data_IF_803170815101
#
_entry.id   IF_803170815101
#
_cell.length_a   1.000
_cell.length_b   1.000
_cell.length_c   1.000
_cell.angle_alpha   90.00
_cell.angle_beta   90.00
_cell.angle_gamma   90.00
#
_symmetry.space_group_name_H-M   'P 1'
#
loop_
_entity.id
_entity.type
_entity.pdbx_description
1 polymer ?
#
# COMPACT_ATOMS: atom_id res chain seq x y z
N UNK A 1 -13.37 -59.20 11.12
CA UNK A 1 -14.90 -58.39 11.31
C UNK A 1 -14.54 -57.25 12.46
N UNK A 2 -14.46 -55.86 11.61
CA UNK A 2 -14.94 -54.81 12.41
C UNK A 2 -15.31 -53.79 10.79
N UNK A 3 -16.52 -53.40 11.29
CA UNK A 3 -17.13 -52.64 10.03
C UNK A 3 -16.21 -51.32 9.32
N UNK A 4 -16.51 -51.20 8.49
CA UNK A 4 -16.70 -50.00 7.45
C UNK A 4 -17.64 -48.67 7.99
N UNK A 5 -17.05 -47.74 7.85
CA UNK A 5 -18.30 -46.74 8.01
C UNK A 5 -17.84 -45.38 7.04
N UNK A 6 -18.06 -45.60 5.80
CA UNK A 6 -18.81 -44.82 4.42
C UNK A 6 -18.59 -43.09 5.04
N UNK A 7 -17.85 -42.52 4.94
CA UNK A 7 -18.11 -41.00 4.88
C UNK A 7 -18.59 -40.34 3.81
N UNK A 8 -19.74 -40.08 3.41
CA UNK A 8 -20.56 -39.68 2.10
C UNK A 8 -19.67 -38.00 2.28
N UNK A 9 -19.61 -37.68 0.83
CA UNK A 9 -19.59 -36.33 0.28
C UNK A 9 -21.30 -35.56 0.09
N UNK A 10 -20.68 -34.22 0.87
CA UNK A 10 -21.55 -33.32 1.13
C UNK A 10 -20.62 -31.99 0.21
N UNK A 11 -21.22 -32.18 -0.84
CA UNK A 11 -20.94 -30.72 -1.85
C UNK A 11 -22.01 -29.26 -1.50
N UNK A 12 -20.92 -28.84 -0.99
CA UNK A 12 -21.86 -27.28 -1.02
C UNK A 12 -21.68 -26.43 -1.62
N UNK A 13 -23.09 -26.20 -2.80
CA UNK A 13 -22.81 -25.24 -3.26
C UNK A 13 -23.05 -23.67 -3.22
N UNK A 14 -21.75 -22.40 -2.85
CA UNK A 14 -22.28 -21.40 -2.52
C UNK A 14 -22.56 -20.35 -3.88
N UNK A 15 -23.43 -20.42 -4.34
CA UNK A 15 -23.92 -19.48 -5.13
C UNK A 15 -25.46 -18.75 -5.16
N UNK A 16 -25.46 -17.71 -4.35
CA UNK A 16 -26.19 -16.75 -4.19
C UNK A 16 -26.81 -16.33 -3.26
N UNK A 17 -25.93 -14.73 -2.98
CA UNK A 17 -26.77 -14.13 -2.09
C UNK A 17 -26.26 -12.44 -2.66
N UNK A 18 -26.99 -11.93 -3.89
CA UNK A 18 -26.79 -10.57 -4.84
C UNK A 18 -28.16 -10.77 -5.46
N UNK A 19 -29.54 -10.98 -5.06
CA UNK A 19 -30.64 -10.56 -6.04
C UNK A 19 -30.74 -8.78 -5.62
N UNK A 20 -30.49 -8.09 -6.73
CA UNK A 20 -31.82 -8.38 -8.27
C UNK A 20 -32.89 -7.47 -7.58
N UNK A 21 -32.42 -5.75 -8.20
CA UNK A 21 -33.97 -5.32 -8.43
C UNK A 21 -33.44 -4.49 -9.53
N UNK A 22 -34.33 -4.84 -11.35
CA UNK A 22 -34.94 -3.98 -11.93
C UNK A 22 -35.49 -4.46 -13.02
N UNK A 23 -36.20 -4.88 -13.21
CA UNK A 23 -37.27 -5.49 -14.78
C UNK A 23 -38.03 -4.12 -14.89
N UNK A 24 -38.08 -3.38 -16.16
CA UNK A 24 -39.05 -3.37 -17.16
C UNK A 24 -38.71 -3.03 -18.78
N UNK A 25 -39.04 -3.77 -19.26
CA UNK A 25 -39.16 -3.59 -20.66
C UNK A 25 -40.72 -3.13 -21.25
N UNK A 26 -41.49 -3.73 -22.77
CA UNK A 26 -40.55 -3.53 -23.87
C UNK A 26 -40.96 -2.20 -25.24
N UNK A 27 -39.82 -1.49 -25.71
CA UNK A 27 -40.28 -1.93 -27.18
C UNK A 27 -41.41 -0.78 -27.96
N UNK A 28 -41.34 -0.07 -29.07
CA UNK A 28 -41.72 -0.68 -30.69
C UNK A 28 -40.94 0.36 -31.09
N UNK A 29 -40.38 0.27 -32.71
CA UNK A 29 -39.90 1.10 -33.68
C UNK A 29 -41.02 1.19 -34.66
N UNK A 30 -41.44 2.46 -35.61
CA UNK A 30 -42.16 2.51 -36.81
C UNK A 30 -41.82 3.42 -37.62
N UNK A 31 -40.90 2.86 -39.04
CA UNK A 31 -40.87 3.90 -39.69
C UNK A 31 -41.71 3.77 -40.89
N UNK A 32 -42.07 5.06 -41.18
CA UNK A 32 -42.70 5.21 -42.55
C UNK A 32 -42.14 6.87 -43.01
N UNK A 33 -41.96 6.81 -44.40
CA UNK A 33 -41.34 8.06 -45.23
C UNK A 33 -41.99 9.23 -45.77
N UNK A 34 -42.21 10.36 -46.00
CA UNK A 34 -41.97 11.28 -46.93
C UNK A 34 -43.73 11.73 -47.07
N UNK A 35 -43.21 13.08 -47.58
CA UNK A 35 -42.41 14.70 -47.84
C UNK A 35 -42.54 15.40 -47.61
N UNK A 36 -41.16 16.26 -48.16
CA UNK A 36 -40.47 17.19 -47.93
C UNK A 36 -41.32 18.91 -48.38
N UNK A 37 -41.78 19.52 -47.43
CA UNK A 37 -42.47 20.80 -47.59
C UNK A 37 -41.70 21.82 -47.23
N UNK A 38 -40.59 22.93 -48.06
CA UNK A 38 -39.92 24.10 -47.69
C UNK A 38 -40.81 25.55 -47.49
N UNK A 39 -41.10 25.44 -45.75
CA UNK A 39 -41.20 26.88 -45.88
C UNK A 39 -40.37 27.55 -44.93
N UNK A 40 -40.88 28.97 -44.86
CA UNK A 40 -39.29 29.87 -44.25
C UNK A 40 -38.83 30.21 -42.98
N UNK A 41 -37.80 30.60 -42.79
CA UNK A 41 -37.02 30.72 -41.59
C UNK A 41 -37.95 31.43 -40.19
N UNK A 42 -38.45 30.66 -39.52
CA UNK A 42 -38.34 31.54 -37.71
C UNK A 42 -37.37 32.22 -37.56
N UNK A 43 -37.49 33.10 -37.12
CA UNK A 43 -36.58 33.81 -36.06
C UNK A 43 -36.44 32.74 -34.85
N UNK A 44 -35.16 33.02 -34.46
CA UNK A 44 -34.94 32.64 -33.14
C UNK A 44 -35.00 33.51 -32.35
N UNK A 45 -36.26 33.40 -31.36
CA UNK A 45 -35.87 33.72 -30.07
C UNK A 45 -35.11 33.28 -29.17
N UNK A 46 -34.02 34.19 -28.32
CA UNK A 46 -32.90 33.71 -27.32
C UNK A 46 -33.73 33.61 -26.18
N UNK A 47 -33.93 32.85 -25.80
CA UNK A 47 -34.37 31.98 -24.67
C UNK A 47 -33.09 31.98 -23.70
N UNK A 48 -32.26 33.08 -23.22
CA UNK A 48 -31.39 33.11 -22.11
C UNK A 48 -31.76 32.63 -21.04
N UNK A 49 -31.65 30.79 -20.92
CA UNK A 49 -31.68 30.18 -19.39
C UNK A 49 -30.74 30.60 -18.49
N UNK A 50 -31.06 31.38 -17.93
CA UNK A 50 -29.91 31.24 -16.29
C UNK A 50 -29.86 30.28 -16.07
N UNK A 51 -28.37 29.84 -16.65
CA UNK A 51 -27.82 28.88 -15.66
C UNK A 51 -26.68 29.22 -14.58
N UNK A 52 -28.16 29.04 -13.51
CA UNK A 52 -27.32 29.12 -11.95
C UNK A 52 -26.27 28.17 -11.73
N UNK A 53 -25.34 29.01 -11.01
CA UNK A 53 -24.12 28.25 -11.09
C UNK A 53 -24.95 27.00 -9.49
N UNK A 54 -24.38 26.06 -10.21
CA UNK A 54 -24.64 25.02 -9.12
C UNK A 54 -23.21 25.37 -8.10
N UNK A 55 -22.80 26.01 -7.23
CA UNK A 55 -21.84 26.15 -6.12
C UNK A 55 -21.98 24.71 -6.01
N UNK A 56 -20.12 24.95 -6.42
CA UNK A 56 -20.08 23.26 -5.54
C UNK A 56 -19.81 23.22 -4.69
N UNK A 57 -20.38 22.05 -3.87
CA UNK A 57 -19.97 22.04 -2.49
C UNK A 57 -18.65 21.85 -2.31
N UNK A 58 -17.84 22.62 -1.36
CA UNK A 58 -16.74 22.38 -0.91
C UNK A 58 -16.65 21.15 -0.19
N UNK A 59 -16.05 20.68 -0.79
CA UNK A 59 -15.24 18.77 -0.05
C UNK A 59 -15.39 19.18 1.63
N UNK A 60 -15.46 18.81 2.70
CA UNK A 60 -15.34 18.58 3.90
C UNK A 60 -14.23 17.54 3.71
N UNK A 61 -13.23 17.96 5.26
CA UNK A 61 -12.03 17.16 5.03
C UNK A 61 -12.49 15.72 6.00
N UNK A 62 -12.08 14.68 5.56
CA UNK A 62 -12.38 13.44 6.17
C UNK A 62 -11.87 13.06 7.43
N UNK A 63 -12.84 12.64 8.14
CA UNK A 63 -13.38 12.52 9.96
C UNK A 63 -11.96 11.47 10.35
N UNK A 64 -11.53 11.87 11.75
CA UNK A 64 -10.22 11.15 11.96
C UNK A 64 -10.52 10.02 11.97
N UNK A 65 -11.66 9.41 12.49
CA UNK A 65 -12.06 7.36 12.40
C UNK A 65 -13.14 7.57 10.88
N UNK A 66 -12.62 6.78 9.93
CA UNK A 66 -13.06 6.60 8.83
C UNK A 66 -14.46 5.69 9.41
N UNK A 67 -15.77 6.30 8.39
CA UNK A 67 -16.74 5.66 8.82
C UNK A 67 -16.88 4.61 8.29
N UNK A 68 -16.07 3.67 7.15
CA UNK A 68 -15.67 2.89 6.41
C UNK A 68 -15.22 1.35 7.39
N UNK A 69 -14.55 1.63 8.29
CA UNK A 69 -13.60 0.44 8.91
C UNK A 69 -14.79 -0.74 9.60
N UNK A 70 -14.16 -1.65 9.06
CA UNK A 70 -15.19 -2.80 9.88
C UNK A 70 -14.27 -3.77 10.83
N UNK A 71 -13.30 -3.31 10.80
CA UNK A 71 -12.77 -4.19 12.06
C UNK A 71 -11.71 -5.59 11.65
N UNK A 72 -11.58 -6.37 12.90
CA UNK A 72 -10.86 -7.59 12.42
C UNK A 72 -11.11 -8.41 10.56
N UNK A 73 -10.13 -8.93 10.58
CA UNK A 73 -10.21 -9.34 8.82
C UNK A 73 -9.79 -10.76 9.18
N UNK A 74 -10.91 -11.66 7.80
CA UNK A 74 -10.28 -12.97 7.57
C UNK A 74 -8.94 -13.12 6.53
N UNK A 75 -7.92 -13.23 6.90
CA UNK A 75 -6.68 -13.32 5.91
C UNK A 75 -6.23 -14.69 5.72
N UNK A 76 -6.02 -15.19 4.52
CA UNK A 76 -5.59 -16.36 3.72
C UNK A 76 -5.05 -16.48 2.73
N UNK A 77 -4.35 -17.94 2.68
CA UNK A 77 -3.12 -17.31 1.36
C UNK A 77 -3.73 -18.73 0.78
N UNK A 78 -4.59 -19.39 0.26
CA UNK A 78 -4.77 -20.64 0.10
C UNK A 78 -5.06 -20.50 -1.05
N UNK A 79 -5.79 -19.41 -1.81
CA UNK A 79 -6.75 -19.22 -3.16
C UNK A 79 -5.74 -18.72 -4.05
N UNK A 80 -5.70 -19.34 -5.26
CA UNK A 80 -4.82 -18.31 -6.60
C UNK A 80 -5.76 -17.17 -6.61
N UNK A 81 -4.89 -16.39 -6.72
CA UNK A 81 -5.39 -14.49 -6.58
C UNK A 81 -5.06 -13.68 -8.28
N UNK A 82 -5.42 -13.55 -8.94
CA UNK A 82 -5.23 -12.98 -10.25
C UNK A 82 -5.01 -11.62 -9.98
N UNK A 83 -4.11 -10.56 -10.52
CA UNK A 83 -4.35 -9.14 -10.71
C UNK A 83 -5.24 -8.47 -11.59
N UNK A 84 -5.89 -9.42 -12.34
CA UNK A 84 -7.19 -9.28 -13.12
C UNK A 84 -8.72 -9.15 -11.89
N UNK A 85 -8.67 -9.82 -11.33
CA UNK A 85 -9.86 -10.07 -10.68
C UNK A 85 -9.72 -8.96 -9.69
N UNK A 86 -8.12 -8.47 -8.99
CA UNK A 86 -7.87 -7.39 -7.91
C UNK A 86 -8.35 -6.39 -8.80
N UNK A 87 -7.91 -5.69 -9.74
CA UNK A 87 -8.32 -4.88 -10.56
C UNK A 87 -10.05 -4.61 -11.00
N UNK A 88 -10.32 -5.72 -11.34
CA UNK A 88 -12.04 -5.67 -11.09
C UNK A 88 -13.34 -5.03 -10.36
N UNK A 89 -12.25 -5.96 -8.67
CA UNK A 89 -12.45 -5.54 -7.42
C UNK A 89 -12.21 -4.29 -6.92
N UNK A 90 -11.24 -3.54 -7.54
CA UNK A 90 -10.77 -1.71 -7.12
C UNK A 90 -11.12 -1.34 -8.08
N UNK A 91 -12.29 -0.68 -8.39
CA UNK A 91 -12.53 0.04 -10.22
C UNK A 91 -12.22 1.60 -9.47
N UNK A 92 -12.44 2.07 -8.56
CA UNK A 92 -11.89 3.44 -8.20
C UNK A 92 -10.31 3.61 -7.98
N UNK A 93 -9.52 2.75 -8.58
CA UNK A 93 -8.17 3.33 -8.35
C UNK A 93 -8.12 3.43 -10.13
N UNK A 94 -6.71 4.16 -9.87
CA UNK A 94 -6.05 5.54 -11.39
C UNK A 94 -4.85 4.73 -11.39
N UNK A 95 -4.43 4.79 -12.93
CA UNK A 95 -3.31 5.04 -13.04
C UNK A 95 -1.90 4.64 -12.11
N UNK A 96 -1.12 4.03 -11.43
CA UNK A 96 -0.17 3.97 -10.82
C UNK A 96 -0.33 3.49 -9.33
N UNK A 97 -1.70 2.58 -9.62
CA UNK A 97 -2.03 2.61 -7.83
C UNK A 97 -2.65 3.66 -7.24
N UNK A 98 -3.08 4.24 -7.53
CA UNK A 98 -3.64 6.05 -6.84
C UNK A 98 -4.98 5.74 -6.72
N UNK A 99 -5.69 6.43 -5.48
CA UNK A 99 -6.70 6.27 -5.09
C UNK A 99 -6.65 7.91 -3.89
N UNK A 100 -7.68 8.75 -4.20
CA UNK A 100 -8.55 8.98 -3.16
C UNK A 100 -9.85 9.49 -3.18
N UNK A 101 -10.17 9.16 -1.68
CA UNK A 101 -12.03 9.82 -1.64
C UNK A 101 -12.58 10.50 -2.70
N UNK A 102 -14.04 10.41 -3.45
CA UNK A 102 -14.28 11.45 -3.80
C UNK A 102 -15.43 12.34 -2.84
N UNK A 103 -16.10 12.40 -1.62
CA UNK A 103 -16.70 12.40 -0.95
C UNK A 103 -16.22 13.26 -0.17
N UNK A 104 -14.61 13.67 0.41
CA UNK A 104 -14.00 13.82 1.40
C UNK A 104 -12.25 14.61 0.86
N UNK A 105 -11.86 15.28 1.69
CA UNK A 105 -10.34 15.45 1.22
C UNK A 105 -9.97 14.92 2.43
N UNK A 106 -9.18 13.64 1.96
CA UNK A 106 -7.76 13.19 3.03
C UNK A 106 -7.59 13.58 3.97
N UNK A 107 -7.29 13.07 4.92
CA UNK A 107 -6.16 13.80 6.24
C UNK A 107 -4.48 13.72 5.45
N UNK A 108 -3.95 13.37 5.26
CA UNK A 108 -2.64 13.05 4.55
C UNK A 108 -2.96 11.99 3.01
N UNK A 109 -1.74 12.67 2.87
CA UNK A 109 -1.17 12.08 1.49
C UNK A 109 -0.42 10.78 1.45
N UNK A 110 -0.50 9.94 1.34
CA UNK A 110 0.24 8.42 1.75
C UNK A 110 1.08 7.80 0.64
N UNK A 111 2.48 8.10 0.26
CA UNK A 111 3.16 7.06 -0.21
C UNK A 111 3.43 5.92 0.72
N UNK A 112 2.87 4.29 -0.29
CA UNK A 112 3.39 3.48 0.57
C UNK A 112 4.42 2.50 -0.26
N UNK A 113 5.53 2.21 0.52
CA UNK A 113 6.74 2.10 -0.40
C UNK A 113 6.89 0.46 0.08
N UNK A 114 7.58 -0.59 -0.99
CA UNK A 114 7.42 -1.72 -0.57
C UNK A 114 8.75 -2.36 -1.59
N UNK A 115 9.45 -2.66 -0.71
CA UNK A 115 11.04 -3.01 -1.35
C UNK A 115 10.43 -4.23 -1.85
N UNK A 116 11.19 -4.65 -2.73
CA UNK A 116 10.82 -5.85 -3.76
C UNK A 116 11.87 -6.66 -4.86
N UNK A 117 12.02 -8.08 -4.64
CA UNK A 117 12.94 -8.67 -5.70
C UNK A 117 12.13 -9.86 -5.85
N UNK A 118 11.74 -10.63 -6.94
CA UNK A 118 11.00 -11.66 -7.02
C UNK A 118 10.29 -12.71 -5.83
N UNK A 119 8.82 -11.84 -5.91
CA UNK A 119 8.40 -12.12 -4.67
C UNK A 119 6.50 -11.91 -5.37
N UNK A 120 6.34 -11.96 -6.40
CA UNK A 120 5.31 -11.62 -7.46
C UNK A 120 3.92 -12.48 -6.66
N UNK A 121 3.84 -13.82 -6.35
CA UNK A 121 2.84 -13.89 -5.49
C UNK A 121 2.52 -13.58 -4.27
N UNK A 122 3.71 -13.02 -3.11
CA UNK A 122 3.44 -12.17 -1.57
C UNK A 122 2.58 -10.69 -2.65
N UNK A 123 3.09 -10.13 -3.62
CA UNK A 123 2.55 -9.33 -4.05
C UNK A 123 1.28 -9.04 -4.66
N UNK A 124 0.54 -10.09 -4.90
CA UNK A 124 -0.87 -10.61 -5.53
C UNK A 124 -1.72 -10.21 -4.13
N UNK A 125 -0.94 -11.11 -3.07
CA UNK A 125 -2.18 -11.47 -1.92
C UNK A 125 -2.14 -9.50 -1.05
N UNK A 126 -1.19 -9.43 -1.40
CA UNK A 126 -0.76 -7.90 -0.98
C UNK A 126 -1.70 -6.91 -1.60
N UNK A 127 -1.72 -6.60 -2.71
CA UNK A 127 -2.58 -6.05 -3.71
C UNK A 127 -4.17 -6.42 -3.15
N UNK A 128 -4.42 -7.64 -3.24
CA UNK A 128 -5.84 -8.04 -2.85
C UNK A 128 -6.21 -7.50 -1.69
N UNK A 129 -5.56 -7.64 -0.49
CA UNK A 129 -5.62 -7.20 1.00
C UNK A 129 -5.76 -5.32 1.20
N UNK A 130 -4.64 -5.24 0.34
CA UNK A 130 -4.50 -3.75 1.31
C UNK A 130 -5.20 -2.75 0.42
N UNK A 131 -5.41 -3.27 -0.74
CA UNK A 131 -6.22 -2.04 -2.05
C UNK A 131 -7.70 -1.60 -1.37
N UNK A 132 -8.63 -2.98 -0.70
CA UNK A 132 -9.83 -2.61 -0.19
C UNK A 132 -10.13 -1.81 1.45
N UNK A 133 -8.66 -2.35 1.92
CA UNK A 133 -8.71 -1.40 3.87
C UNK A 133 -8.20 -0.19 3.77
N UNK A 134 -6.68 0.12 2.58
CA UNK A 134 -6.46 0.97 2.40
C UNK A 134 -7.70 2.39 1.65
N UNK A 135 -8.38 1.95 0.78
CA UNK A 135 -9.60 2.67 0.59
C UNK A 135 -10.87 3.07 1.80
N UNK A 136 -10.98 2.04 2.85
CA UNK A 136 -11.85 2.11 3.84
C UNK A 136 -11.36 2.97 4.83
N UNK A 137 -9.93 3.59 4.74
CA UNK A 137 -9.39 4.45 5.74
C UNK A 137 -8.94 5.60 5.16
N UNK A 138 -10.02 6.05 3.78
CA UNK A 138 -10.15 7.11 3.13
C UNK A 138 -8.53 7.77 2.67
N UNK A 139 -7.79 7.25 2.62
CA UNK A 139 -6.18 7.77 2.47
C UNK A 139 -6.42 8.38 1.06
N UNK A 140 -5.74 9.67 0.96
CA UNK A 140 -4.78 9.74 -0.21
C UNK A 140 -3.36 9.06 -0.31
N UNK A 141 -4.01 8.04 -1.42
CA UNK A 141 -2.43 6.85 -1.41
C UNK A 141 -2.03 6.63 -2.94
N UNK A 142 -0.61 6.31 -2.63
CA UNK A 142 -0.16 5.64 -3.74
C UNK A 142 0.75 4.72 -3.18
N UNK A 143 0.95 3.39 -4.35
CA UNK A 143 1.26 2.22 -3.86
C UNK A 143 2.78 2.23 -4.81
N UNK A 144 3.97 1.55 -4.22
CA UNK A 144 5.52 2.14 -4.89
C UNK A 144 5.93 0.56 -4.74
N UNK A 145 6.37 -0.14 -5.86
CA UNK A 145 6.98 -1.42 -5.22
C UNK A 145 8.34 -0.92 -5.88
N UNK A 146 9.42 -0.85 -5.30
CA UNK A 146 10.99 -0.68 -5.21
C UNK A 146 11.44 -1.86 -5.53
N UNK A 147 11.71 -2.61 -6.99
CA UNK A 147 12.14 -3.24 -7.42
C UNK A 147 13.78 -3.45 -7.35
N UNK A 148 14.53 -3.99 -6.74
CA UNK A 148 15.80 -4.37 -6.73
C UNK A 148 16.01 -5.25 -8.19
N UNK A 149 16.97 -4.51 -8.88
CA UNK A 149 17.75 -5.02 -10.57
C UNK A 149 18.62 -6.19 -10.12
N UNK A 150 18.73 -7.22 -10.92
CA UNK A 150 19.82 -8.04 -11.14
C UNK A 150 19.58 -9.20 -9.47
N UNK A 151 20.64 -9.31 -9.42
CA UNK A 151 21.07 -10.67 -8.39
C UNK A 151 21.96 -10.51 -7.23
N UNK A 152 22.30 -9.14 -6.89
CA UNK A 152 23.30 -9.06 -6.09
C UNK A 152 22.40 -9.07 -4.57
N UNK A 153 23.20 -8.97 -3.18
CA UNK A 153 22.94 -9.64 -2.19
C UNK A 153 21.74 -7.73 -1.66
N UNK A 154 20.34 -8.34 -1.26
CA UNK A 154 19.31 -7.80 -1.14
C UNK A 154 19.50 -6.26 -0.32
N UNK A 155 19.09 -5.04 -0.54
CA UNK A 155 18.97 -4.05 0.13
C UNK A 155 18.00 -3.23 0.78
N UNK A 156 16.59 -4.11 1.64
CA UNK A 156 16.00 -3.20 2.14
C UNK A 156 16.12 -1.89 2.26
N UNK A 157 16.31 -1.10 2.90
CA UNK A 157 16.63 -0.10 3.48
C UNK A 157 17.18 0.97 2.79
N UNK A 158 18.40 0.63 1.67
CA UNK A 158 18.22 1.61 0.11
C UNK A 158 17.10 1.63 -0.50
N UNK A 159 16.49 0.54 -1.08
CA UNK A 159 15.09 0.15 -1.76
C UNK A 159 13.91 1.43 -0.63
N UNK A 160 13.63 1.51 0.70
CA UNK A 160 12.91 2.08 1.61
C UNK A 160 13.61 3.67 0.86
N UNK A 161 14.69 4.45 0.99
CA UNK A 161 14.97 5.39 0.82
C UNK A 161 14.87 6.08 -0.81
N UNK A 162 14.88 5.07 -1.72
CA UNK A 162 14.76 5.20 -3.14
C UNK A 162 13.08 5.45 -3.29
N UNK A 163 12.45 4.59 -2.56
CA UNK A 163 10.75 4.91 -2.58
C UNK A 163 10.20 6.03 -2.32
N UNK A 164 10.46 6.33 -1.36
CA UNK A 164 10.82 8.04 -0.16
C UNK A 164 11.09 8.82 -1.38
N UNK A 165 12.18 8.73 -2.37
CA UNK A 165 12.76 9.77 -3.19
C UNK A 165 12.08 9.86 -4.51
N UNK A 166 12.13 8.96 -4.95
CA UNK A 166 10.77 8.68 -6.04
C UNK A 166 9.30 9.18 -5.87
N UNK A 167 8.79 8.66 -4.75
CA UNK A 167 7.58 8.43 -4.90
C UNK A 167 6.96 10.36 -4.70
N UNK A 168 7.90 11.21 -4.06
CA UNK A 168 7.90 12.42 -4.49
C UNK A 168 7.89 13.45 -5.99
N UNK A 169 8.63 12.54 -6.46
CA UNK A 169 8.51 13.32 -7.78
C UNK A 169 7.09 13.31 -8.29
N UNK A 170 6.35 12.62 -8.26
CA UNK A 170 5.22 11.46 -8.77
C UNK A 170 3.65 12.49 -8.06
N UNK A 171 4.54 13.09 -6.89
CA UNK A 171 3.16 13.66 -6.19
C UNK A 171 3.93 14.46 -4.30
N UNK A 172 3.21 15.06 -3.88
CA UNK A 172 3.82 16.18 -2.93
C UNK A 172 3.15 15.16 -1.26
N UNK A 173 3.37 14.30 -1.39
CA UNK A 173 3.47 13.15 -0.19
C UNK A 173 3.53 13.29 1.10
N UNK A 174 3.00 13.79 2.25
CA UNK A 174 3.67 14.05 3.54
C UNK A 174 3.74 13.10 4.84
N UNK A 175 3.30 11.66 4.26
CA UNK A 175 3.68 10.20 4.57
C UNK A 175 3.96 9.48 4.00
N UNK A 176 4.91 8.51 4.74
CA UNK A 176 5.67 7.09 4.06
C UNK A 176 5.01 6.31 4.38
N UNK A 177 4.68 5.35 4.01
CA UNK A 177 4.40 4.37 5.19
C UNK A 177 5.63 3.04 4.26
N UNK A 178 6.32 2.52 5.22
CA UNK A 178 7.18 1.31 4.16
C UNK A 178 6.79 0.08 5.04
N UNK A 179 6.30 -1.34 4.05
CA UNK A 179 6.03 -1.95 3.80
C UNK A 179 6.38 -3.34 3.55
N UNK A 180 6.65 -4.28 4.41
CA UNK A 180 7.28 -5.41 4.16
C UNK A 180 6.06 -6.24 2.72
N UNK A 181 6.79 -6.80 1.80
CA UNK A 181 5.56 -6.90 0.79
C UNK A 181 4.59 -8.64 1.34
N UNK A 182 5.40 -9.06 2.24
CA UNK A 182 4.38 -10.56 3.36
C UNK A 182 4.09 -9.96 4.28
N UNK A 183 3.99 -9.07 5.00
CA UNK A 183 2.70 -8.50 5.76
C UNK A 183 1.08 -7.91 6.00
N UNK A 184 0.35 -9.12 5.85
CA UNK A 184 -1.09 -8.19 5.94
C UNK A 184 -1.83 -7.90 7.06
N UNK A 185 -2.31 -6.57 7.12
CA UNK A 185 -2.60 -6.27 8.82
C UNK A 185 -4.17 -7.05 8.79
N UNK A 186 -4.53 -7.61 10.36
CA UNK A 186 -5.54 -8.15 10.57
C UNK A 186 -6.80 -7.69 10.55
N UNK A 187 -6.76 -6.24 11.08
CA UNK A 187 -7.70 -5.20 11.23
C UNK A 187 -7.17 -3.87 10.72
N UNK A 188 -8.29 -3.55 10.00
CA UNK A 188 -8.60 -2.11 9.22
C UNK A 188 -8.47 -1.14 9.94
N UNK A 189 -8.73 -0.83 11.56
CA UNK A 189 -8.76 -0.26 12.59
C UNK A 189 -6.85 0.41 12.92
N UNK A 190 -6.35 -0.58 12.07
CA UNK A 190 -4.81 -0.41 11.93
C UNK A 190 -4.49 0.44 10.89
N UNK A 191 -4.54 2.36 11.11
CA UNK A 191 -4.64 3.13 10.01
C UNK A 191 -3.48 2.98 9.93
N UNK A 192 -3.00 2.90 8.03
CA UNK A 192 -1.95 3.15 7.33
C UNK A 192 -1.28 4.68 7.08
N UNK A 193 -1.69 5.42 7.80
CA UNK A 193 -0.76 6.76 8.20
C UNK A 193 0.12 7.27 8.62
N UNK A 194 0.56 8.73 9.32
CA UNK A 194 1.47 9.22 9.96
C UNK A 194 0.98 9.62 10.90
N UNK A 195 1.76 9.54 12.20
CA UNK A 195 1.49 10.11 13.48
C UNK A 195 2.22 11.42 14.09
N UNK A 196 2.62 11.67 15.32
CA UNK A 196 3.20 13.08 15.60
C UNK A 196 4.20 12.11 16.42
N UNK A 197 5.05 11.13 16.22
CA UNK A 197 5.70 10.17 16.26
C UNK A 197 5.68 9.19 15.60
N UNK A 198 6.87 8.84 14.77
CA UNK A 198 7.13 7.59 14.36
C UNK A 198 6.71 6.30 14.76
N UNK A 199 5.71 5.41 13.44
CA UNK A 199 4.72 4.49 14.16
C UNK A 199 5.17 3.40 13.37
N UNK A 200 4.63 2.57 14.48
CA UNK A 200 5.22 0.86 14.22
C UNK A 200 3.75 0.04 14.17
N UNK A 201 3.40 -0.32 12.84
CA UNK A 201 2.36 -0.50 12.76
C UNK A 201 2.14 -2.24 12.91
N UNK A 202 3.41 -3.06 12.94
CA UNK A 202 3.14 -4.79 12.77
C UNK A 202 3.50 -4.91 14.14
N UNK A 203 2.96 -4.37 14.94
CA UNK A 203 3.10 -4.68 16.33
C UNK A 203 3.36 -6.12 17.25
N UNK A 204 2.49 -6.73 16.09
CA UNK A 204 1.74 -8.10 16.62
C UNK A 204 1.90 -9.35 15.51
N UNK A 205 3.37 -9.90 15.15
CA UNK A 205 2.95 -10.13 14.07
C UNK A 205 2.74 -12.22 14.38
N UNK A 206 2.30 -12.63 13.62
CA UNK A 206 2.13 -14.23 13.92
C UNK A 206 3.12 -15.12 13.83
N UNK A 207 4.20 -15.00 13.21
CA UNK A 207 5.28 -15.69 13.17
C UNK A 207 5.81 -15.23 14.52
N UNK A 208 5.71 -14.13 15.73
CA UNK A 208 6.52 -14.11 16.34
C UNK A 208 5.06 -14.32 17.75
N UNK A 209 4.06 -15.36 17.11
CA UNK A 209 3.30 -15.67 18.42
C UNK A 209 2.39 -14.21 18.96
N UNK A 210 2.02 -13.20 18.03
CA UNK A 210 1.76 -12.15 18.42
C UNK A 210 1.98 -11.12 19.25
N UNK A 211 3.01 -11.31 19.58
CA UNK A 211 4.04 -10.67 20.45
C UNK A 211 4.87 -9.86 19.34
N UNK A 212 5.25 -8.74 20.34
CA UNK A 212 6.43 -7.73 19.95
C UNK A 212 7.52 -8.43 19.93
N UNK A 213 8.74 -8.48 19.65
CA UNK A 213 9.81 -9.54 19.97
C UNK A 213 10.49 -8.70 20.77
N UNK A 214 10.85 -7.63 20.91
CA UNK A 214 11.17 -6.68 21.48
C UNK A 214 10.80 -5.05 21.54
N UNK A 215 11.67 -4.52 22.90
CA UNK A 215 10.71 -3.47 22.88
C UNK A 215 10.96 -1.85 21.37
N UNK A 216 12.26 -2.14 21.49
CA UNK A 216 13.09 -1.42 20.45
C UNK A 216 12.67 -1.71 18.72
N UNK A 217 11.90 -2.90 18.32
CA UNK A 217 12.04 -3.53 17.14
C UNK A 217 10.91 -2.40 16.12
N UNK A 218 11.06 -2.55 15.45
CA UNK A 218 10.78 -1.33 14.47
C UNK A 218 10.61 -2.34 12.84
N UNK A 219 11.07 -3.46 12.61
CA UNK A 219 10.99 -3.90 11.75
C UNK A 219 9.57 -4.35 10.71
N UNK A 220 9.49 -5.26 9.91
CA UNK A 220 8.01 -5.24 8.94
C UNK A 220 7.21 -3.84 8.33
N UNK A 221 6.52 -3.23 9.15
CA UNK A 221 5.43 -2.00 8.47
C UNK A 221 5.96 -0.67 9.27
N UNK A 222 5.89 0.17 9.45
CA UNK A 222 6.29 1.64 9.85
C UNK A 222 5.96 2.39 9.06
N UNK A 223 5.34 3.40 9.60
CA UNK A 223 4.84 4.70 8.70
C UNK A 223 5.90 6.35 9.59
N UNK A 224 6.39 7.17 8.65
CA UNK A 224 7.17 8.59 9.22
C UNK A 224 6.66 9.61 8.28
N UNK A 225 6.33 10.67 8.83
CA UNK A 225 6.03 12.06 8.28
C UNK A 225 7.26 12.25 7.36
N UNK A 226 7.42 13.20 6.63
CA UNK A 226 8.46 13.94 5.44
C UNK A 226 9.38 14.00 6.72
N UNK A 227 8.85 15.24 7.55
CA UNK A 227 9.82 15.98 8.76
C UNK A 227 10.66 14.71 9.06
N UNK A 228 9.65 13.84 9.85
CA UNK A 228 10.28 12.92 10.60
C UNK A 228 11.70 11.82 9.80
N UNK A 229 11.49 11.94 8.79
CA UNK A 229 12.02 10.62 7.64
C UNK A 229 13.40 11.85 7.17
N UNK A 230 13.11 12.94 6.89
CA UNK A 230 14.15 14.14 6.55
C UNK A 230 15.32 14.05 7.92
N UNK A 231 14.62 14.34 9.02
CA UNK A 231 15.08 14.55 10.70
C UNK A 231 16.27 13.70 10.93
N UNK A 232 16.12 12.02 10.25
CA UNK A 232 16.91 11.08 10.71
C UNK A 232 18.18 11.04 9.02
N UNK A 233 18.06 11.87 7.90
CA UNK A 233 18.53 11.62 7.13
C UNK A 233 18.32 10.46 6.65
N UNK A 234 16.79 10.15 6.60
CA UNK A 234 16.58 8.54 6.34
C UNK A 234 17.32 7.07 6.86
N UNK A 235 17.40 6.25 6.07
CA UNK A 235 17.66 5.17 6.77
C UNK A 235 18.78 4.56 5.87
N UNK A 236 19.73 3.45 6.51
CA UNK A 236 21.30 3.89 5.98
C UNK A 236 21.26 2.59 4.97
N UNK A 237 22.10 3.42 3.97
CA UNK A 237 22.06 2.52 2.67
C UNK A 237 23.14 1.54 2.58
N UNK A 238 23.72 0.96 3.50
CA UNK A 238 25.01 0.02 3.61
C UNK A 238 24.67 -1.28 4.24
N UNK A 239 23.48 -1.56 4.75
CA UNK A 239 23.05 -2.40 4.87
C UNK A 239 22.59 -3.90 3.79
N UNK A 240 23.98 -4.67 3.70
CA UNK A 240 23.62 -5.60 2.91
C UNK A 240 23.52 -7.08 3.32
N UNK A 241 22.00 -7.25 2.93
CA UNK A 241 21.92 -9.20 3.52
C UNK A 241 20.47 -8.33 4.79
N UNK A 242 20.64 -9.88 5.64
CA UNK A 242 19.40 -10.13 6.12
C UNK A 242 19.88 -9.19 7.58
N UNK A 243 18.91 -8.31 8.10
CA UNK A 243 18.84 -7.88 9.65
C UNK A 243 19.57 -6.94 10.30
N UNK A 244 19.07 -6.29 10.91
CA UNK A 244 19.60 -4.95 11.86
C UNK A 244 19.76 -3.88 11.07
N UNK A 245 19.56 -3.44 10.02
CA UNK A 245 18.48 -1.92 9.42
C UNK A 245 17.37 -1.27 10.02
N UNK A 246 16.95 -2.22 10.79
CA UNK A 246 15.43 -1.44 11.47
C UNK A 246 15.72 -1.29 13.11
N UNK A 247 16.91 -2.01 13.61
CA UNK A 247 18.05 -1.68 14.52
C UNK A 247 18.54 -0.67 14.56
N UNK A 248 19.00 -0.28 13.48
CA UNK A 248 19.81 1.22 12.96
C UNK A 248 18.50 2.11 12.83
N UNK A 249 17.24 2.21 12.27
CA UNK A 249 16.81 2.92 11.79
C UNK A 249 15.84 3.53 13.66
N UNK A 250 15.48 2.54 14.64
CA UNK A 250 14.93 2.58 15.39
C UNK A 250 16.31 3.53 16.58
N UNK A 251 17.54 3.68 16.54
CA UNK A 251 18.75 3.92 16.94
C UNK A 251 18.55 5.94 16.70
N UNK A 252 18.56 5.72 15.32
CA UNK A 252 18.28 7.07 14.38
C UNK A 252 17.32 8.02 15.20
N UNK A 253 15.80 7.30 15.44
CA UNK A 253 14.98 7.81 15.26
C UNK A 253 15.03 8.50 17.27
N UNK A 254 15.24 7.37 17.62
CA UNK A 254 15.68 7.66 19.42
C UNK A 254 16.71 8.88 19.55
N UNK A 255 18.32 9.15 18.37
CA UNK A 255 18.80 10.11 18.72
C UNK A 255 18.67 11.35 18.49
N UNK A 256 17.58 11.10 18.08
CA UNK A 256 16.57 12.51 17.31
C UNK A 256 15.51 12.79 18.13
N UNK A 257 15.11 12.68 19.26
CA UNK A 257 14.28 12.43 20.22
C UNK A 257 13.07 12.15 20.43
N UNK A 258 12.71 11.12 19.10
CA UNK A 258 11.35 10.15 18.51
C UNK A 258 11.53 9.49 19.31
N UNK A 259 10.48 9.05 19.91
CA UNK A 259 9.71 8.09 20.47
C UNK A 259 8.64 6.99 19.15
N UNK A 260 8.71 5.57 19.67
CA UNK A 260 7.75 4.80 18.63
C UNK A 260 6.39 4.60 19.24
N UNK A 261 5.41 5.52 18.02
CA UNK A 261 3.92 4.89 18.20
C UNK A 261 3.35 4.00 17.72
N UNK A 262 2.41 3.00 18.81
CA UNK A 262 1.94 2.00 18.11
C UNK A 262 0.58 1.78 18.26
N UNK A 263 -0.29 1.35 17.53
CA UNK A 263 -1.31 0.60 17.68
C UNK A 263 -1.37 -0.33 19.17
N UNK A 264 -2.48 -0.79 19.87
CA UNK A 264 -2.97 -1.65 20.54
C UNK A 264 -2.21 -3.04 19.89
N UNK A 265 -2.26 -3.89 20.80
CA UNK A 265 -1.66 -5.24 20.44
C UNK A 265 -2.91 -6.57 19.78
N UNK A 266 -3.75 -5.31 19.68
CA UNK A 266 -4.58 -6.27 19.35
C UNK A 266 -5.30 -6.07 17.87
N UNK A 267 -4.99 -4.29 17.80
CA UNK A 267 -5.49 -3.52 16.13
C UNK A 267 -4.15 -4.14 15.44
N UNK A 268 -3.38 -3.81 16.00
CA UNK A 268 -1.57 -4.09 15.40
C UNK A 268 -1.03 -5.65 15.04
N UNK A 269 -2.48 -6.36 14.87
CA UNK A 269 -1.97 -7.92 14.34
C UNK A 269 -1.53 -8.06 12.94
N UNK A 270 -0.89 -8.53 12.74
CA UNK A 270 -0.16 -8.97 11.33
C UNK A 270 -0.34 -10.58 10.77
N UNK A 271 -0.50 -10.87 9.55
CA UNK A 271 0.13 -12.36 9.36
C UNK A 271 0.96 -11.99 7.73
N UNK A 272 2.25 -13.03 8.28
CA UNK A 272 2.89 -13.26 7.65
C UNK A 272 2.44 -14.15 6.75
N UNK A 273 2.93 -13.97 4.67
CA UNK A 273 2.80 -14.83 4.19
C UNK A 273 4.21 -15.59 3.94
N UNK A 274 3.98 -16.57 4.32
CA UNK A 274 4.81 -18.14 4.67
C UNK A 274 5.70 -18.05 3.75
N UNK A 275 6.87 -17.88 3.32
CA UNK A 275 7.98 -18.23 2.65
C UNK A 275 9.34 -18.98 3.07
N UNK A 276 10.18 -19.41 2.30
CA UNK A 276 11.35 -19.58 2.61
C UNK A 276 12.34 -18.40 2.28
N UNK A 277 13.24 -19.41 3.30
CA UNK A 277 14.50 -17.77 3.28
C UNK A 277 15.20 -17.46 1.82
N UNK A 278 15.34 -16.59 1.49
CA UNK A 278 16.25 -16.39 0.09
C UNK A 278 17.57 -16.67 0.67
N UNK A 279 18.01 -17.82 -0.27
CA UNK A 279 19.10 -18.01 -0.22
C UNK A 279 20.29 -17.28 -0.57
N UNK A 280 20.20 -16.05 -1.09
CA UNK A 280 20.96 -14.95 -0.97
C UNK A 280 20.89 -14.03 -0.49
N UNK A 281 20.29 -13.88 0.60
CA UNK A 281 20.21 -13.04 1.42
C UNK A 281 20.36 -13.39 2.78
N UNK A 282 21.73 -14.10 2.94
CA UNK A 282 22.22 -14.38 4.33
C UNK A 282 22.15 -13.67 5.51
N UNK A 283 22.11 -13.59 7.01
CA UNK A 283 22.12 -12.86 7.98
C UNK A 283 23.29 -12.01 7.62
N UNK A 284 23.71 -10.29 7.48
CA UNK A 284 24.08 -9.38 7.49
C UNK A 284 25.51 -9.24 8.39
N UNK A 285 26.47 -9.99 8.33
CA UNK A 285 27.65 -9.96 9.42
C UNK A 285 28.01 -8.87 10.50
N UNK A 286 28.34 -8.21 9.67
CA UNK A 286 28.28 -6.75 10.17
C UNK A 286 26.94 -5.94 10.85
N UNK A 287 26.03 -6.70 11.03
CA UNK A 287 24.57 -5.91 11.46
C UNK A 287 24.89 -5.57 13.04
N UNK A 288 25.58 -6.38 13.84
CA UNK A 288 25.97 -5.92 15.40
C UNK A 288 26.38 -4.55 15.14
N UNK A 289 27.73 -4.65 14.82
CA UNK A 289 28.76 -3.45 14.81
C UNK A 289 28.15 -2.20 14.07
N UNK A 290 27.41 -2.43 13.04
CA UNK A 290 26.91 -0.92 12.32
C UNK A 290 25.64 -0.64 13.06
N UNK A 291 25.61 -1.04 13.83
CA UNK A 291 24.03 -1.03 14.93
C UNK A 291 24.75 -0.34 16.07
N UNK A 292 26.18 -0.56 16.49
CA UNK A 292 26.96 -0.02 17.74
C UNK A 292 27.46 1.07 16.91
N UNK A 293 27.81 1.24 15.60
CA UNK A 293 27.97 3.03 15.10
C UNK A 293 26.99 3.57 14.77
N UNK A 294 25.38 3.35 14.78
CA UNK A 294 24.65 4.37 14.10
C UNK A 294 25.05 6.05 14.26
N UNK A 295 25.19 5.90 15.48
CA UNK A 295 25.47 7.54 16.20
C UNK A 295 26.69 8.40 15.18
N UNK A 296 27.60 7.76 14.50
CA UNK A 296 28.76 7.81 14.22
C UNK A 296 28.40 8.04 12.48
N UNK A 297 27.59 7.30 12.08
CA UNK A 297 27.07 7.09 10.60
C UNK A 297 25.81 7.77 10.10
N UNK A 298 25.28 7.99 10.84
CA UNK A 298 23.62 8.61 10.52
C UNK A 298 23.69 9.66 10.13
N UNK A 299 24.60 11.05 10.09
CA UNK A 299 24.69 12.03 9.23
C UNK A 299 25.36 11.77 8.04
N UNK A 300 26.10 10.39 8.02
CA UNK A 300 27.16 10.56 6.31
C UNK A 300 26.37 9.58 5.61
N UNK A 301 25.59 8.50 6.14
CA UNK A 301 25.00 7.25 5.66
C UNK A 301 23.92 7.74 5.51
N UNK A 302 22.99 7.93 4.21
CA UNK A 302 21.52 8.18 4.37
C UNK A 302 20.81 8.90 3.31
N UNK A 303 19.71 9.82 2.67
CA UNK A 303 18.88 10.41 1.59
C UNK A 303 20.51 11.17 1.16
N UNK A 304 21.08 11.18 2.11
CA UNK A 304 22.24 12.91 1.40
C UNK A 304 23.34 12.02 0.67
N UNK A 305 23.35 10.46 0.73
CA UNK A 305 24.60 9.49 0.26
C UNK A 305 24.07 8.30 -0.57
N UNK A 306 22.63 8.49 -0.98
CA UNK A 306 21.46 7.54 -1.65
C UNK A 306 22.61 7.37 -3.45
N UNK A 307 23.09 6.69 -3.75
CA UNK A 307 23.59 6.19 -4.86
C UNK A 307 22.55 5.41 -5.69
N UNK A 308 21.59 5.31 -7.03
CA UNK A 308 21.17 4.33 -7.41
C UNK A 308 21.09 4.82 -9.23
N UNK A 309 20.40 3.67 -9.79
CA UNK A 309 20.17 4.13 -11.50
C UNK A 309 18.37 3.76 -11.23
N UNK A 310 17.65 4.64 -11.67
CA UNK A 310 16.26 4.00 -12.29
C UNK A 310 16.57 3.51 -13.83
N UNK A 311 16.20 2.03 -14.10
CA UNK A 311 16.34 1.29 -15.08
C UNK A 311 15.03 1.69 -15.61
N UNK A 312 14.23 1.46 -15.27
CA UNK A 312 12.87 1.56 -15.98
C UNK A 312 11.61 1.96 -15.09
N UNK A 313 10.66 2.38 -15.13
CA UNK A 313 9.32 2.89 -14.65
C UNK A 313 8.06 2.03 -15.49
N UNK A 314 7.30 1.40 -14.69
CA UNK A 314 5.97 0.79 -15.26
C UNK A 314 4.60 1.16 -14.13
N UNK A 315 3.66 1.74 -14.97
CA UNK A 315 2.59 2.17 -14.59
C UNK A 315 1.46 1.20 -14.23
N UNK A 316 1.21 0.23 -13.23
CA UNK A 316 -0.33 -0.12 -13.25
C UNK A 316 -0.98 0.38 -12.53
N UNK A 317 -2.14 -0.41 -12.87
CA UNK A 317 -4.32 0.27 -12.26
C UNK A 317 -3.82 -0.02 -10.71
N UNK A 318 -2.74 -1.04 -10.36
CA UNK A 318 -2.96 -1.23 -8.87
C UNK A 318 -1.64 -0.83 -8.45
N UNK A 319 -0.24 -0.59 -9.11
CA UNK A 319 0.85 0.00 -8.33
C UNK A 319 1.71 0.72 -9.72
N UNK A 320 2.75 1.59 -8.90
CA UNK A 320 4.17 1.86 -9.73
C UNK A 320 4.54 1.03 -9.61
N UNK A 321 5.90 0.00 -10.63
CA UNK A 321 6.62 -0.45 -9.48
C UNK A 321 8.35 0.81 -10.45
N UNK A 322 9.27 0.44 -9.59
CA UNK A 322 10.15 1.17 -10.23
C UNK A 322 11.33 0.13 -10.08
N UNK A 323 12.23 0.13 -11.22
CA UNK A 323 12.88 -1.06 -11.29
C UNK A 323 14.03 -0.08 -11.00
N UNK A 324 14.91 -0.34 -10.51
CA UNK A 324 16.32 -0.09 -9.94
C UNK A 324 17.60 -0.77 -9.42
N UNK A 325 19.04 -0.40 -10.03
CA UNK A 325 20.26 -0.64 -9.99
C UNK A 325 20.45 0.20 -8.87
N UNK A 326 20.63 -0.92 -7.28
CA UNK A 326 21.58 -0.48 -5.95
C UNK A 326 22.69 -0.09 -6.18
N UNK A 327 23.82 -0.74 -7.27
CA UNK A 327 25.23 -1.09 -7.31
C UNK A 327 25.47 -2.36 -6.20
N UNK A 328 26.65 -2.19 -5.62
CA UNK A 328 26.83 -3.56 -5.18
C UNK A 328 27.45 -3.10 -3.41
N UNK A 329 27.66 -4.04 -2.52
CA UNK A 329 28.24 -3.70 -1.17
C UNK A 329 30.08 -3.21 -1.84
N UNK A 330 30.52 -2.28 -0.88
CA UNK A 330 32.01 -1.99 -1.04
C UNK A 330 32.54 -2.50 -0.22
N UNK A 331 33.55 -3.19 -0.40
CA UNK A 331 34.04 -4.55 0.48
C UNK A 331 35.20 -3.42 1.08
#
# INVERSE_FOLDING_TARGET
MVAVHTFNRLSLDVRGSFLQNQQTKPGQNYNKSHPVTIAAPVKRENMDADLVPVEAEELTRCPDDPPLLVGPLRIEFSDPITLDFVRAENPKLSEGGRYKPSECIALQKVAIIIPFRKREDHLRFWLYYLHPILQRQQLDYGVYIINQDGDEVFNRAKLLNIGYTEALKEYDYDCFVFSDVDLIPLDDRNIYKCFSQPRHLSVSMDKFGFRLPYNQYFGGVSSMSKEQFLKINGFPNNYWGWGGEDDDIYNRLSSRGMRISRPSGEIGKCRMIRHQRDERNEPNPQRFDRIAHTRDTMNSDGINSLSYRVVRVEKDILYTKIVVDVGKPHH
#
